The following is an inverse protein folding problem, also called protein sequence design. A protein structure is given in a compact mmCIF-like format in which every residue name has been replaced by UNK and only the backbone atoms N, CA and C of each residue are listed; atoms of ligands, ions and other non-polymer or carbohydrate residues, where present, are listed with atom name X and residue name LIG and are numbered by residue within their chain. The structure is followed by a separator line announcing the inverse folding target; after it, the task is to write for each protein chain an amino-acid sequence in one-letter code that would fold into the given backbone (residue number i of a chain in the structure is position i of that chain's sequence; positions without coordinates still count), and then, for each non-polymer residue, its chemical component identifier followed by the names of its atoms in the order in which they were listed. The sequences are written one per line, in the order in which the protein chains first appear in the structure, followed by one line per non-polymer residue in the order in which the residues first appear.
data_IF_610482774465
#
_entry.id   IF_610482774465
#
_cell.length_a   1.000
_cell.length_b   1.000
_cell.length_c   1.000
_cell.angle_alpha   90.00
_cell.angle_beta   90.00
_cell.angle_gamma   90.00
#
_symmetry.space_group_name_H-M   'P 1'
#
loop_
_entity.id
_entity.type
_entity.pdbx_description
1 polymer ?
#
# COMPACT_ATOMS: atom_id res chain seq x y z
N UNK A 1 44.81 -30.95 -2.70
CA UNK A 1 43.96 -30.87 -1.46
C UNK A 1 43.43 -29.68 -1.33
N UNK A 2 42.54 -28.72 -0.76
CA UNK A 2 42.20 -27.99 -1.30
C UNK A 2 42.30 -26.35 -0.55
N UNK A 3 42.71 -25.24 -1.60
CA UNK A 3 43.04 -23.33 -0.79
C UNK A 3 42.09 -23.23 -1.70
N UNK A 4 41.05 -22.99 -0.67
CA UNK A 4 39.70 -22.07 -0.70
C UNK A 4 40.08 -20.66 0.17
N UNK A 5 40.59 -19.79 -0.46
CA UNK A 5 40.39 -18.40 0.52
C UNK A 5 38.70 -17.58 0.30
N UNK A 6 37.70 -17.97 1.41
CA UNK A 6 36.80 -17.07 1.36
C UNK A 6 37.26 -15.98 1.44
N UNK A 7 36.80 -14.86 0.68
CA UNK A 7 36.87 -13.40 0.93
C UNK A 7 35.73 -12.63 2.26
N UNK A 8 36.51 -12.10 2.89
CA UNK A 8 35.53 -11.66 4.26
C UNK A 8 34.07 -11.35 4.08
N UNK A 9 33.28 -11.45 4.86
CA UNK A 9 31.90 -11.31 4.77
C UNK A 9 31.78 -9.70 5.02
N UNK A 10 31.66 -8.66 4.84
CA UNK A 10 31.70 -7.31 4.90
C UNK A 10 29.86 -7.54 5.79
N UNK A 11 30.18 -6.52 6.79
CA UNK A 11 28.80 -6.82 7.71
C UNK A 11 28.31 -5.78 6.83
N UNK A 12 26.85 -6.64 6.19
CA UNK A 12 25.90 -5.88 5.65
C UNK A 12 25.07 -5.05 7.10
N UNK A 13 25.28 -3.52 6.87
CA UNK A 13 24.49 -2.57 7.29
C UNK A 13 23.11 -2.81 7.53
N UNK A 14 22.43 -3.66 8.66
CA UNK A 14 21.11 -3.88 8.63
C UNK A 14 20.80 -2.61 8.78
N UNK A 15 19.85 -1.51 8.09
CA UNK A 15 19.87 -0.95 8.05
C UNK A 15 17.98 -0.93 8.22
N UNK A 16 17.61 -1.74 9.29
CA UNK A 16 16.65 -1.57 10.49
C UNK A 16 16.70 -0.54 10.97
N UNK A 17 15.95 0.71 10.06
CA UNK A 17 14.94 2.11 10.36
C UNK A 17 13.99 1.04 10.79
N UNK A 18 13.72 0.42 11.86
CA UNK A 18 12.33 0.31 12.64
C UNK A 18 11.44 1.21 12.62
N UNK A 19 10.82 0.56 11.14
CA UNK A 19 9.55 1.11 10.54
C UNK A 19 8.67 1.58 11.33
N UNK A 20 8.01 2.54 11.52
CA UNK A 20 6.78 2.97 12.89
C UNK A 20 5.53 2.16 12.13
N UNK A 21 5.22 1.36 13.59
CA UNK A 21 3.97 0.79 13.63
C UNK A 21 3.40 1.35 12.50
N UNK A 22 2.92 0.42 11.36
CA UNK A 22 1.72 0.47 10.23
C UNK A 22 0.19 0.60 10.69
N UNK A 23 -0.29 1.85 11.02
CA UNK A 23 -1.43 2.64 11.98
C UNK A 23 -2.04 3.03 10.23
N UNK A 24 -3.28 3.30 10.62
CA UNK A 24 -4.29 3.88 10.38
C UNK A 24 -3.84 5.38 9.81
N UNK A 25 -3.70 6.34 11.26
CA UNK A 25 -3.21 7.17 11.54
C UNK A 25 -1.86 7.82 10.37
N UNK A 26 -0.80 6.63 10.81
CA UNK A 26 0.38 6.92 10.31
C UNK A 26 0.73 6.69 8.66
N UNK A 27 -0.06 5.70 8.27
CA UNK A 27 0.40 4.98 7.17
C UNK A 27 -0.97 5.34 6.44
N UNK A 28 -1.74 4.30 6.59
CA UNK A 28 -2.55 3.68 5.71
C UNK A 28 -3.92 4.95 5.61
N UNK A 29 -4.41 6.08 5.90
CA UNK A 29 -5.07 7.17 5.71
C UNK A 29 -4.30 8.06 4.47
N UNK A 30 -3.27 8.06 4.59
CA UNK A 30 -2.36 8.77 4.00
C UNK A 30 -2.10 7.74 2.04
N UNK A 31 -2.63 6.91 2.22
CA UNK A 31 -2.50 5.88 0.64
C UNK A 31 -3.61 6.32 -0.15
N UNK A 32 -5.00 6.83 0.69
CA UNK A 32 -5.87 7.53 -0.33
C UNK A 32 -6.23 8.87 -0.58
N UNK A 33 -6.05 8.84 -1.94
CA UNK A 33 -5.94 10.40 -2.10
C UNK A 33 -7.05 10.94 -1.81
N UNK A 34 -7.21 12.27 -1.73
CA UNK A 34 -8.53 13.17 -2.14
C UNK A 34 -9.70 13.12 -3.29
N UNK A 35 -8.80 12.23 -4.39
CA UNK A 35 -10.00 11.89 -5.91
C UNK A 35 -9.95 10.60 -5.66
N UNK A 36 -9.97 9.72 -4.61
CA UNK A 36 -9.92 8.48 -4.28
C UNK A 36 -11.25 8.27 -3.02
N UNK A 37 -11.12 9.16 -2.67
CA UNK A 37 -12.12 9.25 -1.55
C UNK A 37 -13.20 10.26 -2.07
N UNK A 38 -13.34 11.00 -3.06
CA UNK A 38 -14.17 11.34 -3.77
C UNK A 38 -14.95 10.06 -4.32
N UNK A 39 -14.12 9.53 -5.19
CA UNK A 39 -14.86 8.28 -6.38
C UNK A 39 -15.46 7.76 -5.66
N UNK A 40 -15.10 7.33 -4.40
CA UNK A 40 -15.45 5.93 -3.81
C UNK A 40 -16.68 6.88 -2.55
N UNK A 41 -17.12 7.67 -2.50
CA UNK A 41 -18.34 8.33 -1.93
C UNK A 41 -19.40 8.02 -3.02
N UNK A 42 -18.65 8.80 -4.29
CA UNK A 42 -20.01 8.69 -5.19
C UNK A 42 -20.21 7.71 -5.91
N UNK A 43 -19.42 6.39 -6.06
CA UNK A 43 -19.42 5.38 -6.53
C UNK A 43 -19.30 4.05 -5.97
N UNK A 44 -18.70 4.09 -5.03
CA UNK A 44 -18.17 2.82 -3.95
C UNK A 44 -19.04 3.03 -2.63
N UNK A 45 -19.93 3.74 -2.71
CA UNK A 45 -21.02 4.28 -1.39
C UNK A 45 -20.35 4.09 0.11
N UNK A 46 -18.70 3.95 0.08
CA UNK A 46 -18.65 4.85 1.64
C UNK A 46 -16.99 5.64 1.56
N UNK A 47 -16.59 5.69 2.72
CA UNK A 47 -15.59 6.46 2.46
C UNK A 47 -14.14 6.29 3.25
N UNK A 48 -13.35 6.68 2.19
CA UNK A 48 -11.88 6.56 2.25
C UNK A 48 -11.15 6.91 2.96
N UNK A 49 -11.47 7.64 3.52
CA UNK A 49 -10.94 9.19 4.89
C UNK A 49 -11.72 8.33 6.02
N UNK A 50 -12.39 7.67 6.33
CA UNK A 50 -13.08 6.86 7.62
C UNK A 50 -12.20 5.73 7.40
N UNK A 51 -12.13 5.38 9.09
CA UNK A 51 -10.92 4.25 9.37
C UNK A 51 -12.27 3.29 9.77
N UNK A 52 -13.30 3.40 9.91
CA UNK A 52 -14.43 2.54 10.30
C UNK A 52 -15.16 1.92 8.87
N UNK A 53 -15.43 2.84 7.84
CA UNK A 53 -15.51 2.80 6.26
C UNK A 53 -14.87 1.43 5.89
N UNK A 54 -13.29 1.59 5.69
CA UNK A 54 -12.02 1.24 5.40
C UNK A 54 -11.79 -0.15 5.85
N UNK A 55 -11.55 0.15 7.35
CA UNK A 55 -11.93 -1.38 8.44
C UNK A 55 -12.90 -2.15 7.53
N UNK A 56 -14.10 -2.32 7.63
CA UNK A 56 -15.33 -2.22 7.22
C UNK A 56 -15.52 -3.24 5.70
N UNK A 57 -14.63 -2.75 4.95
CA UNK A 57 -14.49 -2.92 3.16
C UNK A 57 -12.80 -3.21 2.85
N UNK A 58 -11.99 -3.69 4.21
CA UNK A 58 -10.89 -3.69 4.03
C UNK A 58 -10.45 -5.01 2.96
N UNK A 59 -11.05 -6.27 3.04
CA UNK A 59 -10.41 -7.29 2.48
C UNK A 59 -10.95 -6.91 0.62
N UNK A 60 -12.24 -5.99 0.45
CA UNK A 60 -12.51 -5.74 -1.03
C UNK A 60 -11.14 -4.74 -1.32
N UNK A 61 -10.81 -4.05 -0.71
CA UNK A 61 -9.93 -3.21 -1.27
C UNK A 61 -8.39 -3.66 -1.43
N UNK A 62 -8.20 -4.16 -0.28
CA UNK A 62 -6.54 -5.25 -0.20
C UNK A 62 -6.92 -6.03 -1.85
N UNK A 63 -7.95 -6.89 -2.11
CA UNK A 63 -7.86 -7.12 -3.67
C UNK A 63 -8.12 -6.38 -4.78
N UNK A 64 -8.47 -5.38 -4.64
CA UNK A 64 -8.40 -4.52 -5.42
C UNK A 64 -7.37 -3.72 -6.25
N UNK A 65 -6.73 -3.09 -4.86
CA UNK A 65 -5.58 -2.18 -5.15
C UNK A 65 -4.31 -3.46 -5.38
N UNK A 66 -4.89 -4.83 -5.04
CA UNK A 66 -3.57 -5.45 -5.60
C UNK A 66 -3.46 -6.45 -6.63
N UNK A 67 -4.91 -6.46 -7.20
CA UNK A 67 -5.51 -6.50 -8.72
C UNK A 67 -4.76 -5.00 -9.90
N UNK A 68 -4.07 -4.45 -9.30
CA UNK A 68 -3.83 -2.63 -9.95
C UNK A 68 -5.21 -2.56 -10.69
N UNK A 69 -6.25 -2.68 -10.00
CA UNK A 69 -7.63 -2.00 -10.30
C UNK A 69 -8.39 -0.60 -9.32
N UNK A 70 -8.22 -0.69 -8.31
CA UNK A 70 -8.01 0.59 -7.50
C UNK A 70 -5.93 1.27 -6.99
N UNK A 71 -6.12 2.37 -7.40
CA UNK A 71 -7.17 3.90 -7.67
C UNK A 71 -7.64 3.52 -9.00
N UNK A 72 -8.91 4.02 -10.07
CA UNK A 72 -9.28 4.12 -10.71
C UNK A 72 -8.57 5.30 -11.65
N UNK A 73 -7.81 4.50 -12.90
CA UNK A 73 -7.39 5.32 -13.57
C UNK A 73 -8.49 6.61 -15.11
N UNK A 74 -8.38 7.24 -15.10
CA UNK A 74 -9.20 8.16 -15.56
C UNK A 74 -8.29 8.59 -17.00
N UNK A 75 -8.87 8.96 -18.10
CA UNK A 75 -8.47 8.95 -19.28
C UNK A 75 -7.69 10.22 -19.35
N UNK A 76 -6.40 11.25 -20.11
CA UNK A 76 -5.83 10.04 -20.56
C UNK A 76 -5.28 8.99 -20.60
N UNK A 77 -5.05 8.53 -19.00
CA UNK A 77 -4.57 7.90 -18.36
C UNK A 77 -5.09 6.08 -17.95
N UNK A 78 -4.72 4.95 -17.78
CA UNK A 78 -5.32 3.57 -18.03
C UNK A 78 -4.67 3.32 -17.12
N UNK A 79 -4.75 2.29 -16.66
CA UNK A 79 -4.14 0.94 -15.56
C UNK A 79 -3.08 0.32 -15.99
N UNK A 80 -2.85 0.23 -17.42
CA UNK A 80 -1.31 0.02 -17.74
C UNK A 80 -0.57 1.41 -17.96
N UNK A 81 -0.73 2.31 -18.21
CA UNK A 81 -0.11 3.37 -18.15
C UNK A 81 -0.77 4.99 -17.51
N UNK A 82 -0.53 4.72 -15.83
CA UNK A 82 -1.53 4.88 -14.81
C UNK A 82 -0.68 6.63 -14.97
N UNK A 83 -1.53 7.27 -13.94
CA UNK A 83 -1.31 9.22 -13.60
C UNK A 83 -0.55 9.04 -13.00
N UNK A 84 0.97 9.81 -13.17
CA UNK A 84 2.11 10.06 -12.53
C UNK A 84 1.74 10.89 -10.93
N UNK A 85 0.84 11.66 -10.85
CA UNK A 85 0.07 12.23 -10.06
C UNK A 85 -0.95 11.67 -9.14
N UNK A 86 -1.79 10.14 -10.09
CA UNK A 86 -2.26 9.42 -8.87
C UNK A 86 -1.63 7.72 -9.01
N UNK A 87 -0.75 7.49 -8.82
CA UNK A 87 -0.04 6.41 -9.42
C UNK A 87 -0.80 5.58 -9.05
N UNK A 88 -0.80 4.05 -9.39
CA UNK A 88 -1.59 2.65 -8.67
C UNK A 88 -0.39 2.49 -7.26
N UNK A 89 -1.04 1.69 -6.57
CA UNK A 89 -0.49 1.53 -5.05
C UNK A 89 1.04 0.37 -5.10
N UNK A 90 1.83 0.77 -4.38
CA UNK A 90 2.93 -0.04 -4.82
C UNK A 90 2.37 -1.60 -4.30
N UNK A 91 3.69 -2.81 -4.56
CA UNK A 91 3.63 -3.58 -3.35
C UNK A 91 3.60 -3.33 -2.02
N UNK A 92 4.60 -2.86 -2.09
CA UNK A 92 4.97 -2.42 -0.07
C UNK A 92 4.08 -2.02 0.59
N UNK A 93 2.93 -0.46 -0.12
CA UNK A 93 1.51 0.18 0.36
C UNK A 93 0.60 -1.61 0.24
N UNK A 94 0.62 -1.89 -0.77
CA UNK A 94 -0.12 -3.26 -0.26
C UNK A 94 0.46 -4.57 0.72
N UNK A 95 1.17 -4.42 0.79
CA UNK A 95 2.12 -5.15 2.43
C UNK A 95 1.72 -4.40 3.17
N UNK A 96 1.67 -3.06 3.41
CA UNK A 96 1.60 -2.35 4.67
C UNK A 96 0.01 -2.69 4.86
N UNK A 97 -0.71 -2.04 3.94
CA UNK A 97 -2.19 -2.66 4.01
C UNK A 97 -2.99 -3.66 4.64
N UNK A 98 -2.56 -4.79 4.05
CA UNK A 98 -2.33 -6.40 4.83
C UNK A 98 -1.87 -6.53 6.05
N UNK A 99 -0.44 -6.18 6.29
CA UNK A 99 -0.31 -5.78 7.69
C UNK A 99 -1.26 -5.24 8.39
N UNK A 100 -1.55 -3.89 8.34
CA UNK A 100 -2.48 -3.17 9.20
C UNK A 100 -3.70 -4.55 9.08
N UNK A 101 -3.96 -4.70 8.51
CA UNK A 101 -5.44 -5.39 8.02
C UNK A 101 -5.04 -7.44 9.19
N UNK A 102 -4.17 -7.79 8.96
CA UNK A 102 -3.95 -9.02 10.06
C UNK A 102 -3.77 -8.03 11.58
N UNK A 103 -3.50 -7.41 11.59
CA UNK A 103 -2.99 -6.52 13.14
C UNK A 103 -4.21 -6.39 13.68
N UNK A 104 -5.42 -6.67 12.76
CA UNK A 104 -6.81 -5.77 13.48
C UNK A 104 -7.25 -4.67 13.95
N UNK A 105 -6.39 -3.85 12.88
CA UNK A 105 -6.83 -2.62 12.29
C UNK A 105 -6.28 -1.51 13.25
N UNK A 106 -4.69 -1.37 13.81
CA UNK A 106 -4.33 -0.25 14.90
C UNK A 106 -4.25 0.85 14.60
#
# INVERSE_FOLDING_TARGET
MASETTPPVEPQVDNTVTAAPVTWESTIKGYFLPSDVECMLNAGGFDLSDKDDVSAYAPQIYVRVKNKTMPKQMPPFTQQNPDPAHPLWTDEMCANFKGWMDGGFP
#
